data_IF_437431440719
#
_entry.id   IF_437431440719
#
_cell.length_a   1.000
_cell.length_b   1.000
_cell.length_c   1.000
_cell.angle_alpha   90.00
_cell.angle_beta   90.00
_cell.angle_gamma   90.00
#
_symmetry.space_group_name_H-M   'P 1'
#
loop_
_entity.id
_entity.type
_entity.pdbx_description
1 polymer ?
#
# COMPACT_ATOMS: atom_id res chain seq x y z
N UNK A 1 5.45 -4.42 -13.92
CA UNK A 1 4.63 -3.90 -14.11
C UNK A 1 4.52 -3.61 -16.12
N UNK A 2 3.39 -3.82 -16.45
CA UNK A 2 2.97 -3.58 -17.79
C UNK A 2 1.82 -3.22 -17.91
N UNK A 3 1.96 -2.18 -19.07
CA UNK A 3 0.63 -1.90 -19.76
C UNK A 3 0.58 -2.17 -21.02
N UNK A 4 -0.87 -2.33 -21.73
CA UNK A 4 -1.15 -2.86 -22.72
C UNK A 4 -2.15 -1.69 -23.20
N UNK A 5 -2.46 -1.52 -24.56
CA UNK A 5 -3.29 -0.69 -24.91
C UNK A 5 -4.04 -1.98 -25.27
N UNK A 6 -5.77 -1.80 -24.37
CA UNK A 6 -7.24 -3.06 -24.59
C UNK A 6 -7.37 -3.03 -25.84
N UNK A 7 -7.37 -1.53 -26.56
CA UNK A 7 -8.07 -1.88 -28.21
C UNK A 7 -6.76 -3.08 -29.47
N UNK A 8 -5.87 -2.61 -29.35
CA UNK A 8 -5.01 -3.14 -29.78
C UNK A 8 -4.17 -4.31 -29.62
N UNK A 9 -3.84 -4.54 -28.14
CA UNK A 9 -2.76 -5.38 -27.77
C UNK A 9 -1.58 -5.13 -27.66
N UNK A 10 -1.30 -3.90 -28.03
CA UNK A 10 0.14 -3.23 -28.08
C UNK A 10 0.79 -3.05 -26.72
N UNK A 11 1.66 -3.38 -26.74
CA UNK A 11 2.47 -2.74 -25.10
C UNK A 11 2.55 -1.08 -25.46
N UNK A 12 1.74 -0.62 -24.13
CA UNK A 12 2.17 0.56 -24.15
C UNK A 12 3.30 0.85 -23.17
N UNK A 13 3.61 0.69 -22.25
CA UNK A 13 4.96 0.66 -21.38
C UNK A 13 4.80 -0.71 -20.14
N UNK A 14 6.44 -0.69 -20.17
CA UNK A 14 6.77 -1.85 -18.84
C UNK A 14 7.74 -0.95 -18.19
N UNK A 15 7.32 -1.39 -16.89
CA UNK A 15 8.22 -0.83 -15.58
C UNK A 15 9.15 -2.06 -15.08
N UNK A 16 10.12 -1.84 -14.45
CA UNK A 16 11.02 -3.39 -13.57
C UNK A 16 11.05 -3.09 -12.34
N UNK A 17 10.20 -3.83 -11.76
CA UNK A 17 10.34 -3.36 -10.21
C UNK A 17 11.39 -4.14 -9.43
N UNK A 18 12.13 -3.53 -8.87
CA UNK A 18 13.45 -3.73 -8.77
C UNK A 18 13.73 -4.14 -7.04
N UNK A 19 14.50 -5.19 -6.52
CA UNK A 19 15.06 -5.17 -5.12
C UNK A 19 13.88 -5.78 -4.47
N UNK A 20 13.27 -6.64 -5.23
CA UNK A 20 12.29 -7.85 -4.59
C UNK A 20 13.13 -9.09 -4.04
N UNK A 21 12.67 -9.80 -2.65
CA UNK A 21 13.41 -11.04 -2.73
C UNK A 21 12.67 -11.76 -3.79
N UNK A 22 13.39 -12.96 -4.55
CA UNK A 22 13.18 -14.23 -5.55
C UNK A 22 11.38 -14.91 -4.90
N UNK A 23 11.82 -15.09 -4.33
CA UNK A 23 10.72 -15.55 -3.57
C UNK A 23 9.66 -15.00 -3.25
N UNK A 24 9.53 -13.97 -2.97
CA UNK A 24 8.43 -12.67 -2.73
C UNK A 24 7.98 -12.36 -3.86
N UNK A 25 6.65 -12.88 -4.61
CA UNK A 25 5.61 -12.35 -5.12
C UNK A 25 5.26 -11.38 -5.07
N UNK A 26 3.81 -10.79 -5.42
CA UNK A 26 2.99 -9.76 -5.25
C UNK A 26 2.21 -9.70 -3.84
N UNK A 27 1.62 -8.73 -3.40
CA UNK A 27 0.51 -9.18 -2.46
C UNK A 27 -0.51 -9.41 -3.12
N UNK A 28 -1.83 -10.15 -2.32
CA UNK A 28 -2.98 -10.31 -2.90
C UNK A 28 -3.54 -9.14 -3.11
N UNK A 29 -3.37 -7.66 -2.52
CA UNK A 29 -4.15 -6.38 -2.42
C UNK A 29 -4.03 -6.35 -4.76
N UNK A 30 -3.24 -6.82 -5.21
CA UNK A 30 -3.27 -6.29 -6.51
C UNK A 30 -2.43 -4.83 -6.87
N UNK A 31 -2.17 -4.73 -7.83
CA UNK A 31 -2.22 -3.57 -8.06
C UNK A 31 -3.13 -1.87 -8.26
N UNK A 32 -3.39 -1.01 -8.15
CA UNK A 32 -4.19 -0.45 -7.54
C UNK A 32 -3.97 1.33 -8.56
N UNK A 33 -4.78 2.04 -9.19
CA UNK A 33 -4.70 2.77 -9.66
C UNK A 33 -5.47 4.28 -7.81
N UNK A 34 -4.74 5.16 -8.05
CA UNK A 34 -5.57 6.46 -7.49
C UNK A 34 -4.72 7.16 -8.44
N UNK A 35 -5.63 8.53 -9.18
CA UNK A 35 -5.51 9.53 -10.11
C UNK A 35 -4.56 8.93 -11.00
N UNK A 36 -3.53 9.68 -11.52
CA UNK A 36 -2.35 9.27 -12.18
C UNK A 36 -1.18 8.48 -11.77
N UNK A 37 -1.99 7.75 -10.09
CA UNK A 37 -0.79 6.72 -9.09
C UNK A 37 -0.91 5.32 -9.19
N UNK A 38 -0.07 4.39 -10.11
CA UNK A 38 -0.33 2.99 -9.79
C UNK A 38 0.29 2.89 -8.87
N UNK A 39 -0.14 1.73 -8.27
CA UNK A 39 0.60 1.50 -6.60
C UNK A 39 0.63 -0.16 -6.98
N UNK A 40 1.92 -0.50 -6.26
CA UNK A 40 2.14 -2.42 -6.37
C UNK A 40 2.73 -1.98 -5.30
N UNK A 41 2.51 -3.57 -4.22
CA UNK A 41 2.65 -4.17 -3.06
C UNK A 41 3.11 -5.19 -3.15
N UNK A 42 4.66 -5.29 -2.95
CA UNK A 42 4.71 -6.76 -3.14
C UNK A 42 4.90 -7.53 -0.93
N UNK A 43 4.95 -9.28 -1.27
CA UNK A 43 4.66 -9.48 0.04
C UNK A 43 5.56 -9.52 1.36
N UNK A 44 6.64 -8.86 0.92
CA UNK A 44 7.45 -8.32 1.82
C UNK A 44 7.54 -6.36 1.93
N UNK A 45 5.71 -6.46 1.62
CA UNK A 45 6.03 -5.15 2.12
C UNK A 45 6.68 -3.80 1.52
N UNK A 46 7.38 -3.72 0.33
CA UNK A 46 7.66 -2.92 -0.17
C UNK A 46 6.74 -2.31 -1.56
N UNK A 47 6.73 -0.97 -1.59
CA UNK A 47 5.77 -0.62 -2.10
C UNK A 47 6.22 0.14 -3.45
N UNK A 48 5.65 0.32 -4.62
CA UNK A 48 6.10 1.17 -5.64
C UNK A 48 4.82 1.86 -6.38
N UNK A 49 5.37 2.94 -6.92
CA UNK A 49 4.55 4.30 -7.45
C UNK A 49 5.18 4.16 -8.24
N UNK A 50 4.13 4.16 -9.72
CA UNK A 50 4.37 4.38 -10.88
C UNK A 50 3.59 5.71 -11.54
N UNK A 51 3.91 6.14 -12.58
CA UNK A 51 2.90 6.89 -13.05
C UNK A 51 2.11 5.92 -14.01
N UNK A 52 1.31 6.64 -13.73
CA UNK A 52 0.10 5.34 -15.07
C UNK A 52 -0.08 5.40 -16.24
N UNK A 53 0.18 7.02 -16.82
CA UNK A 53 0.58 7.12 -18.13
C UNK A 53 1.54 6.69 -18.91
N UNK A 54 2.56 6.92 -18.06
CA UNK A 54 3.93 6.60 -18.89
C UNK A 54 4.93 5.27 -18.17
N UNK A 55 4.03 4.66 -17.44
CA UNK A 55 5.08 3.69 -16.13
C UNK A 55 6.46 4.21 -15.78
N UNK A 56 6.73 5.62 -15.63
CA UNK A 56 7.80 6.04 -14.86
C UNK A 56 7.55 5.43 -13.15
N UNK A 57 9.09 5.08 -12.88
CA UNK A 57 8.23 4.84 -11.49
C UNK A 57 8.98 6.34 -10.81
N UNK A 58 8.30 6.72 -10.14
CA UNK A 58 8.09 8.15 -9.13
C UNK A 58 9.06 7.77 -7.77
N UNK A 59 7.92 6.89 -7.17
CA UNK A 59 9.42 5.89 -5.72
C UNK A 59 8.92 4.58 -5.95
N UNK A 60 9.61 4.51 -4.71
CA UNK A 60 9.41 2.77 -3.99
C UNK A 60 10.08 2.68 -2.72
N UNK A 61 9.00 2.70 -1.81
CA UNK A 61 9.76 2.40 -0.76
C UNK A 61 9.91 0.95 -0.09
N UNK A 62 11.47 0.82 0.64
CA UNK A 62 12.03 0.03 0.63
C UNK A 62 11.30 -0.73 1.96
N UNK A 63 10.49 -0.46 2.19
CA UNK A 63 9.56 -1.67 3.24
C UNK A 63 8.57 -0.64 4.60
N UNK A 64 7.20 -1.68 4.62
CA UNK A 64 6.41 -1.13 5.07
C UNK A 64 5.95 -2.61 6.02
N UNK A 65 6.48 -2.50 7.60
CA UNK A 65 6.40 -3.79 8.52
C UNK A 65 7.91 -4.28 8.95
N UNK A 66 7.67 -4.77 10.48
CA UNK A 66 9.50 -5.03 10.95
C UNK A 66 9.30 -6.71 11.00
N UNK A 67 10.54 -6.69 11.11
CA UNK A 67 11.09 -8.18 11.30
C UNK A 67 11.65 -8.75 12.40
N UNK A 68 10.52 -8.10 13.48
CA UNK A 68 10.58 -8.21 14.97
C UNK A 68 9.61 -9.83 15.15
N UNK A 69 8.73 -10.25 14.18
CA UNK A 69 7.81 -11.13 14.20
C UNK A 69 7.45 -11.77 13.06
N UNK A 70 8.59 -12.27 12.44
CA UNK A 70 9.06 -12.95 11.33
C UNK A 70 9.05 -12.32 9.90
N UNK A 71 8.88 -13.01 8.95
CA UNK A 71 9.60 -11.87 7.70
C UNK A 71 8.40 -10.65 7.44
N UNK A 72 8.65 -9.63 6.74
CA UNK A 72 7.69 -8.60 7.13
C UNK A 72 7.24 -9.43 6.01
N UNK A 73 5.77 -8.75 6.36
CA UNK A 73 4.41 -9.03 5.17
C UNK A 73 3.57 -7.66 5.07
N UNK A 74 3.86 -7.75 3.49
CA UNK A 74 3.04 -6.20 3.05
C UNK A 74 1.78 -6.33 3.52
N UNK A 75 0.60 -5.61 3.36
CA UNK A 75 -0.68 -5.67 3.14
C UNK A 75 -1.29 -6.66 2.59
N UNK A 76 -2.11 -7.65 3.41
CA UNK A 76 -2.96 -8.46 2.16
C UNK A 76 -4.34 -8.20 1.95
N UNK A 77 -4.71 -6.62 2.14
CA UNK A 77 -5.28 -6.22 1.33
C UNK A 77 -4.85 -4.60 0.93
N UNK A 78 -6.16 -4.40 -0.33
CA UNK A 78 -6.08 -3.28 -0.56
C UNK A 78 -6.00 -1.93 0.18
N UNK A 79 -4.60 -0.61 0.26
CA UNK A 79 -4.50 0.22 1.03
C UNK A 79 -5.21 1.05 0.18
N UNK A 80 -5.93 2.17 1.07
CA UNK A 80 -6.84 3.28 1.00
C UNK A 80 -5.52 4.83 0.53
N UNK A 81 -5.92 5.68 -0.31
CA UNK A 81 -5.40 7.02 -0.46
C UNK A 81 -6.41 7.92 -0.06
N UNK A 82 -6.30 9.03 0.88
CA UNK A 82 -7.38 9.96 1.27
C UNK A 82 -6.25 10.94 1.22
N UNK A 83 -6.58 12.10 0.30
CA UNK A 83 -6.11 12.85 -0.09
C UNK A 83 -4.57 12.97 -0.64
N UNK A 84 -3.38 12.95 -0.26
CA UNK A 84 -2.27 12.93 -0.86
C UNK A 84 -1.60 11.51 0.80
N UNK A 85 -1.98 10.95 1.68
CA UNK A 85 -1.77 9.88 2.17
C UNK A 85 -2.27 8.61 2.06
N UNK A 86 -1.44 7.98 1.85
CA UNK A 86 -1.06 6.18 1.34
C UNK A 86 -1.77 5.55 3.07
N UNK A 87 -2.55 4.90 3.59
CA UNK A 87 -3.07 4.27 4.61
C UNK A 87 -2.70 2.67 4.13
N UNK A 88 -1.56 1.93 5.22
CA UNK A 88 -1.17 0.78 4.64
C UNK A 88 -0.99 -0.21 5.65
N UNK A 89 -1.66 -1.08 5.58
CA UNK A 89 -1.75 -2.18 6.95
C UNK A 89 -0.44 -2.91 6.57
N UNK A 90 0.34 -3.02 7.92
CA UNK A 90 1.81 -3.54 7.94
C UNK A 90 1.21 -5.31 8.80
N UNK A 91 1.40 -6.35 8.08
CA UNK A 91 1.25 -7.45 8.88
C UNK A 91 1.68 -8.13 9.93
N UNK A 92 3.00 -7.48 9.65
CA UNK A 92 3.96 -8.47 10.43
C UNK A 92 4.12 -7.92 12.10
N UNK A 93 3.70 -6.19 11.86
CA UNK A 93 3.66 -5.83 13.20
C UNK A 93 2.87 -4.99 13.53
N UNK A 94 2.04 -5.56 13.38
CA UNK A 94 0.26 -5.50 12.81
C UNK A 94 -0.15 -3.37 13.55
N UNK A 95 0.54 -2.72 12.67
CA UNK A 95 0.51 -1.69 12.63
C UNK A 95 -0.01 -0.52 10.90
N UNK A 96 -0.69 0.07 11.41
CA UNK A 96 -1.11 1.42 10.94
C UNK A 96 0.13 1.83 10.32
N UNK A 97 0.45 2.20 9.03
CA UNK A 97 1.33 3.23 8.38
C UNK A 97 0.88 4.15 7.61
N UNK A 98 1.35 5.45 7.68
CA UNK A 98 0.74 6.44 6.74
C UNK A 98 1.98 6.76 5.90
N UNK A 99 1.62 6.88 4.27
CA UNK A 99 2.70 7.16 3.64
C UNK A 99 2.24 8.32 3.00
N UNK A 100 3.13 9.17 2.50
CA UNK A 100 3.33 10.35 1.70
C UNK A 100 3.03 9.68 -0.02
N UNK A 101 1.99 10.59 -0.78
CA UNK A 101 1.74 9.67 -1.79
C UNK A 101 3.09 10.08 -2.80
N UNK A 102 3.03 11.65 -2.24
CA UNK A 102 4.22 12.12 -3.42
C UNK A 102 5.40 11.86 -3.05
N UNK A 103 5.95 11.34 -2.14
CA UNK A 103 6.89 11.26 -2.06
C UNK A 103 7.77 9.75 -1.59
N UNK A 104 6.39 9.29 -1.03
CA UNK A 104 6.28 7.42 -0.68
C UNK A 104 7.36 7.16 0.85
N UNK A 105 7.41 8.62 1.29
CA UNK A 105 7.81 8.95 2.96
C UNK A 105 7.25 8.08 3.35
N UNK A 106 7.75 7.64 4.81
CA UNK A 106 6.33 7.14 6.13
C UNK A 106 6.32 8.20 6.77
N UNK A 107 5.42 8.75 7.27
CA UNK A 107 4.38 9.99 8.46
C UNK A 107 4.47 9.25 9.28
N UNK A 108 3.48 8.58 9.73
CA UNK A 108 3.28 7.63 10.82
C UNK A 108 3.39 6.29 11.15
N UNK A 109 3.38 5.83 12.39
CA UNK A 109 3.31 4.61 11.91
C UNK A 109 2.52 3.92 13.66
N UNK A 110 1.34 3.54 13.63
CA UNK A 110 0.55 3.06 14.90
C UNK A 110 0.45 1.72 15.07
N UNK A 111 1.23 1.50 15.89
CA UNK A 111 1.75 0.35 16.39
C UNK A 111 0.58 -0.85 17.27
N UNK A 112 0.01 -0.15 18.49
CA UNK A 112 -1.00 -0.92 19.32
C UNK A 112 -2.11 -1.00 18.92
N UNK A 113 -2.65 -1.06 17.83
CA UNK A 113 -4.07 -1.70 17.34
C UNK A 113 -4.52 -2.55 17.19
N UNK A 114 -3.40 -3.47 17.02
CA UNK A 114 -3.15 -4.85 16.83
C UNK A 114 -3.94 -4.89 15.59
N UNK A 115 -3.63 -4.67 14.53
CA UNK A 115 -4.07 -4.33 13.43
C UNK A 115 -4.12 -6.15 12.40
N UNK A 116 -4.78 -6.46 12.53
CA UNK A 116 -4.72 -7.92 11.42
C UNK A 116 -6.35 -7.81 10.09
N UNK A 117 -5.92 -6.58 9.64
CA UNK A 117 -7.20 -6.24 9.71
C UNK A 117 -7.59 -6.24 8.02
N UNK A 118 -8.71 -6.82 7.43
CA UNK A 118 -9.29 -6.78 6.34
C UNK A 118 -9.62 -5.47 5.14
N UNK A 119 -9.74 -4.97 5.84
CA UNK A 119 -10.56 -3.69 4.92
C UNK A 119 -9.87 -2.25 5.76
N UNK A 120 -9.66 -1.15 5.25
CA UNK A 120 -9.73 -0.34 5.43
C UNK A 120 -10.92 0.91 4.77
N UNK A 121 -11.53 1.32 5.82
CA UNK A 121 -12.80 2.70 5.26
C UNK A 121 -12.37 3.88 5.79
N UNK A 122 -12.43 5.05 4.79
CA UNK A 122 -12.19 5.85 5.25
C UNK A 122 -13.53 7.09 5.23
N UNK A 123 -13.83 7.40 6.32
CA UNK A 123 -14.90 8.61 6.31
C UNK A 123 -14.62 9.92 6.46
N UNK A 124 -14.90 10.61 5.21
CA UNK A 124 -14.11 12.21 5.11
C UNK A 124 -14.56 12.81 6.03
N UNK A 125 -16.57 12.65 6.43
CA UNK A 125 -16.97 13.81 7.82
C UNK A 125 -16.13 13.84 8.47
N UNK A 126 -15.81 13.05 8.86
CA UNK A 126 -15.45 12.24 10.84
C UNK A 126 -14.42 12.31 10.84
N UNK A 127 -13.18 11.81 9.71
CA UNK A 127 -12.17 11.84 10.00
C UNK A 127 -11.60 10.67 10.19
N UNK A 128 -12.45 9.56 10.17
CA UNK A 128 -12.48 8.41 10.68
C UNK A 128 -11.75 7.23 10.30
N UNK A 129 -11.25 6.33 10.39
CA UNK A 129 -10.70 5.23 10.10
C UNK A 129 -11.26 4.01 10.58
N UNK A 130 -11.98 3.06 9.76
CA UNK A 130 -12.94 1.87 9.97
C UNK A 130 -11.79 0.83 9.53
N UNK A 131 -11.51 0.33 11.36
CA UNK A 131 -10.26 -1.30 10.44
C UNK A 131 -10.73 -2.52 11.38
N UNK A 132 -11.50 -3.33 10.08
CA UNK A 132 -11.68 -4.51 11.04
C UNK A 132 -10.87 -5.60 11.22
N UNK A 133 -10.08 -5.39 12.54
CA UNK A 133 -9.08 -6.03 13.16
C UNK A 133 -9.30 -7.28 13.61
N UNK A 134 -8.90 -8.74 13.77
CA UNK A 134 -9.71 -10.01 14.28
C UNK A 134 -10.79 -10.04 14.62
N UNK A 135 -11.86 -10.27 15.51
CA UNK A 135 -13.00 -10.17 15.93
C UNK A 135 -13.94 -8.95 16.16
N UNK A 136 -12.56 -7.66 15.92
CA UNK A 136 -13.69 -6.54 16.63
C UNK A 136 -12.96 -5.13 14.81
N UNK A 137 -14.13 -4.42 15.00
CA UNK A 137 -14.56 -3.18 14.08
C UNK A 137 -13.65 -2.02 15.52
N UNK A 138 -12.42 -1.11 14.58
CA UNK A 138 -12.11 -0.41 15.19
C UNK A 138 -12.08 0.81 14.47
N UNK A 139 -12.30 2.13 15.33
CA UNK A 139 -11.93 3.59 14.62
C UNK A 139 -10.67 4.43 15.47
N UNK A 140 -10.38 4.98 14.83
CA UNK A 140 -9.95 6.38 15.04
C UNK A 140 -9.50 7.38 14.19
N UNK A 141 -9.22 8.64 14.67
CA UNK A 141 -8.94 9.68 13.82
C UNK A 141 -7.62 10.30 13.58
N UNK A 142 -7.52 10.67 12.50
CA UNK A 142 -5.97 11.16 12.18
C UNK A 142 -5.77 12.43 12.64
N UNK A 143 -5.43 13.05 13.69
CA UNK A 143 -5.28 14.61 13.78
C UNK A 143 -4.36 15.41 13.46
N UNK A 144 -4.73 16.35 11.95
CA UNK A 144 -3.63 17.49 11.88
C UNK A 144 -3.07 17.88 12.78
#
# INVERSE_FOLDING_TARGET
>A
MYSWNAATGNLHWKTELTGLNQKAGFSFSGPFLHGNRMYAISNEGKIFCVDSETGLLIWQNVKVGNEDNGPARGPCNRPIVVDDILFVNAWSDQALVLIDTKTGSQLERHKDAKYNGRNVLYDEETKTFFVTADEMLRAFTVKK
#
